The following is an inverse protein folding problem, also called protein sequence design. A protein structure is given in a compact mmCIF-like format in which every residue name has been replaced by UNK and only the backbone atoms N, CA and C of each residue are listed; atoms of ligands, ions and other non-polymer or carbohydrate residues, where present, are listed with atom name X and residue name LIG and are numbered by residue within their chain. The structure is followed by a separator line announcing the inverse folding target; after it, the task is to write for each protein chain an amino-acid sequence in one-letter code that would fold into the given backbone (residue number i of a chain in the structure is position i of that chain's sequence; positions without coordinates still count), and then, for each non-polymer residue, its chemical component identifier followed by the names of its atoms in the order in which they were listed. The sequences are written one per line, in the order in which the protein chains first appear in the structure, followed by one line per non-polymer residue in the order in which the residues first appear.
data_IF_940903970271
#
_entry.id   IF_940903970271
#
_cell.length_a   1.000
_cell.length_b   1.000
_cell.length_c   1.000
_cell.angle_alpha   90.00
_cell.angle_beta   90.00
_cell.angle_gamma   90.00
#
_symmetry.space_group_name_H-M   'P 1'
#
loop_
_entity.id
_entity.type
_entity.pdbx_description
1 polymer ?
#
# COMPACT_ATOMS: atom_id res chain seq x y z
N UNK A 1 -35.21 -23.33 8.09
CA UNK A 1 -36.42 -23.87 8.72
C UNK A 1 -35.72 -24.81 9.77
N UNK A 2 -36.48 -25.14 10.88
CA UNK A 2 -36.07 -26.30 11.63
C UNK A 2 -35.92 -27.82 11.53
N UNK A 3 -35.45 -28.30 10.96
CA UNK A 3 -35.73 -29.71 11.11
C UNK A 3 -36.76 -30.26 12.40
N UNK A 4 -38.11 -30.76 11.65
CA UNK A 4 -38.80 -30.92 12.41
C UNK A 4 -40.51 -30.05 12.44
N UNK A 5 -40.00 -29.17 11.51
CA UNK A 5 -41.92 -28.49 10.53
C UNK A 5 -42.36 -29.24 10.02
N UNK A 6 -42.08 -30.48 9.76
CA UNK A 6 -43.30 -31.13 9.11
C UNK A 6 -43.29 -32.10 9.27
N UNK A 7 -45.03 -32.99 10.25
CA UNK A 7 -45.12 -33.28 11.17
C UNK A 7 -44.79 -34.98 11.05
N UNK A 8 -43.87 -35.53 10.31
CA UNK A 8 -43.25 -36.78 10.05
C UNK A 8 -42.16 -37.22 10.14
N UNK A 9 -41.49 -36.14 10.50
CA UNK A 9 -39.90 -35.98 10.69
C UNK A 9 -39.72 -36.51 12.43
N UNK A 10 -39.48 -37.86 12.55
CA UNK A 10 -38.53 -38.29 14.21
C UNK A 10 -37.61 -37.47 14.16
N UNK A 11 -37.45 -37.07 15.52
CA UNK A 11 -35.84 -36.59 16.05
C UNK A 11 -34.83 -37.22 15.88
N UNK A 12 -33.00 -36.71 15.92
CA UNK A 12 -32.68 -37.02 15.31
C UNK A 12 -32.15 -38.75 15.22
N UNK A 13 -32.72 -39.47 14.37
CA UNK A 13 -31.99 -40.77 14.07
C UNK A 13 -30.78 -41.23 13.76
N UNK A 14 -30.13 -41.88 14.61
CA UNK A 14 -28.73 -41.93 14.03
C UNK A 14 -28.33 -43.10 12.89
N UNK A 15 -29.14 -43.07 11.78
CA UNK A 15 -29.08 -43.86 10.86
C UNK A 15 -29.67 -42.73 9.02
N UNK A 16 -29.84 -41.78 10.16
CA UNK A 16 -29.90 -40.65 8.61
C UNK A 16 -29.04 -39.29 9.31
N UNK A 17 -28.20 -39.35 8.91
CA UNK A 17 -26.74 -38.18 8.79
C UNK A 17 -27.23 -37.13 8.58
N UNK A 18 -28.59 -37.01 7.66
CA UNK A 18 -28.79 -35.28 7.20
C UNK A 18 -29.31 -34.73 8.34
N UNK A 19 -29.75 -35.48 9.63
CA UNK A 19 -30.61 -34.23 10.46
C UNK A 19 -29.15 -34.10 11.73
N UNK A 20 -28.53 -34.64 11.64
CA UNK A 20 -27.43 -34.28 12.93
C UNK A 20 -26.11 -33.13 12.56
N UNK A 21 -25.82 -33.42 11.49
CA UNK A 21 -24.85 -32.10 11.00
C UNK A 21 -25.08 -30.51 11.67
N UNK A 22 -26.65 -30.21 11.60
CA UNK A 22 -27.30 -28.69 11.70
C UNK A 22 -26.73 -28.71 13.93
N UNK A 23 -26.57 -29.76 14.55
CA UNK A 23 -26.24 -29.36 16.00
C UNK A 23 -25.03 -28.89 16.58
N UNK A 24 -24.05 -29.50 15.48
CA UNK A 24 -22.71 -29.11 16.03
C UNK A 24 -22.80 -27.45 15.23
N UNK A 25 -23.22 -27.13 14.24
CA UNK A 25 -23.29 -25.80 13.58
C UNK A 25 -24.08 -24.51 14.80
N UNK A 26 -25.20 -25.04 15.84
CA UNK A 26 -25.77 -24.18 16.21
C UNK A 26 -24.91 -23.85 17.74
N UNK A 27 -23.47 -24.17 18.45
CA UNK A 27 -22.43 -24.21 18.96
C UNK A 27 -21.85 -22.79 18.40
N UNK A 28 -20.99 -23.11 17.38
CA UNK A 28 -20.53 -21.61 15.94
C UNK A 28 -21.69 -21.14 16.18
N UNK A 29 -22.25 -20.83 15.94
CA UNK A 29 -23.05 -19.60 15.86
C UNK A 29 -23.61 -18.66 17.44
N UNK A 30 -23.32 -19.62 18.34
CA UNK A 30 -23.98 -18.86 19.43
C UNK A 30 -22.71 -18.07 20.13
N UNK A 31 -21.70 -18.87 19.68
CA UNK A 31 -19.95 -18.10 20.56
C UNK A 31 -19.46 -17.02 19.50
N UNK A 32 -20.51 -16.66 18.65
CA UNK A 32 -19.85 -15.46 17.62
C UNK A 32 -20.82 -14.18 18.17
N UNK A 33 -21.93 -14.23 19.06
CA UNK A 33 -22.56 -12.89 18.88
C UNK A 33 -21.35 -12.01 20.40
N UNK A 34 -20.36 -11.45 19.70
CA UNK A 34 -20.27 -10.00 19.75
C UNK A 34 -19.61 -9.03 19.14
N UNK A 35 -19.08 -9.66 18.03
CA UNK A 35 -17.79 -9.05 17.29
C UNK A 35 -18.26 -9.30 15.91
N UNK A 36 -19.23 -9.20 15.01
CA UNK A 36 -18.30 -9.21 13.57
C UNK A 36 -17.18 -8.79 13.57
N UNK A 37 -16.10 -9.89 12.77
CA UNK A 37 -14.65 -9.49 12.48
C UNK A 37 -15.19 -8.42 11.33
N UNK A 38 -15.28 -7.14 11.74
CA UNK A 38 -15.04 -5.83 10.57
C UNK A 38 -13.73 -6.30 9.94
N UNK A 39 -13.89 -6.14 8.86
CA UNK A 39 -12.59 -6.13 7.39
C UNK A 39 -12.28 -4.48 7.71
N UNK A 40 -10.59 -4.42 7.07
CA UNK A 40 -9.97 -3.01 7.01
C UNK A 40 -11.21 -2.58 5.43
N UNK A 41 -10.97 -1.00 5.95
CA UNK A 41 -11.90 -0.50 4.82
C UNK A 41 -10.89 0.78 4.56
N UNK A 42 -10.36 0.61 2.91
CA UNK A 42 -9.98 1.63 2.08
C UNK A 42 -11.38 2.63 1.49
N UNK A 43 -10.89 4.06 1.26
CA UNK A 43 -11.28 4.64 0.51
C UNK A 43 -10.28 5.44 -0.44
N UNK A 44 -10.50 5.29 -1.68
CA UNK A 44 -9.69 6.06 -2.43
C UNK A 44 -10.31 7.24 -3.51
N UNK A 45 -9.33 7.91 -4.27
CA UNK A 45 -10.06 8.75 -5.49
C UNK A 45 -9.31 9.47 -5.56
N UNK A 46 -9.47 10.23 -6.81
CA UNK A 46 -8.49 11.34 -7.49
C UNK A 46 -9.41 12.49 -7.43
N UNK A 47 -8.15 13.85 -7.25
CA UNK A 47 -8.40 15.09 -6.42
C UNK A 47 -7.26 16.10 -7.28
N UNK A 48 -8.03 17.12 -8.12
CA UNK A 48 -7.19 18.17 -8.45
C UNK A 48 -7.01 19.41 -7.40
N UNK A 49 -5.74 19.38 -6.79
CA UNK A 49 -5.59 20.92 -6.26
C UNK A 49 -5.31 22.01 -7.37
N UNK A 50 -6.30 22.91 -7.52
CA UNK A 50 -6.45 23.59 -8.92
C UNK A 50 -5.43 25.03 -8.75
N UNK A 51 -5.13 24.99 -9.93
CA UNK A 51 -4.31 26.41 -10.31
C UNK A 51 -4.31 27.39 -9.66
N UNK A 52 -3.69 27.85 -9.38
CA UNK A 52 -4.09 29.48 -7.86
C UNK A 52 -4.17 29.32 -6.65
N UNK A 53 -4.26 27.94 -6.28
CA UNK A 53 -5.00 27.80 -4.56
C UNK A 53 -4.17 26.79 -4.14
N UNK A 54 -4.18 26.73 -2.67
CA UNK A 54 -2.82 26.83 -1.41
C UNK A 54 -2.90 25.30 -1.10
N UNK A 55 -4.66 25.38 -1.07
CA UNK A 55 -5.13 24.53 -0.17
C UNK A 55 -6.54 23.81 -0.87
N UNK A 56 -6.72 22.20 -0.98
CA UNK A 56 -7.38 21.06 -1.13
C UNK A 56 -8.16 20.63 -0.03
N UNK A 57 -9.62 20.61 0.06
CA UNK A 57 -9.97 19.74 1.34
C UNK A 57 -10.66 18.81 0.54
N UNK A 58 -10.30 17.73 0.56
CA UNK A 58 -11.62 16.28 0.15
C UNK A 58 -12.21 15.93 1.19
N UNK A 59 -13.35 15.94 0.87
CA UNK A 59 -14.22 15.17 1.99
C UNK A 59 -14.40 13.40 1.57
N UNK A 60 -14.80 12.86 2.48
CA UNK A 60 -14.80 11.44 2.83
C UNK A 60 -15.18 10.77 3.48
N UNK A 61 -15.79 9.15 3.49
CA UNK A 61 -16.30 9.13 4.66
C UNK A 61 -15.86 8.82 6.20
N UNK A 62 -17.01 9.10 7.23
CA UNK A 62 -16.21 9.46 8.33
C UNK A 62 -15.18 8.70 8.63
N UNK A 63 -14.02 8.22 9.57
CA UNK A 63 -13.09 7.36 9.90
C UNK A 63 -12.80 7.76 11.55
N UNK A 64 -12.53 6.06 11.94
CA UNK A 64 -11.98 6.43 13.25
C UNK A 64 -10.60 7.19 12.87
N UNK A 65 -10.04 8.74 13.49
CA UNK A 65 -9.32 8.69 13.49
C UNK A 65 -7.75 8.27 13.88
N UNK A 66 -7.75 7.65 15.54
CA UNK A 66 -6.83 6.83 15.59
C UNK A 66 -6.27 5.48 15.17
N UNK A 67 -7.37 4.83 13.55
CA UNK A 67 -6.83 3.58 13.73
C UNK A 67 -7.06 3.98 11.80
N UNK A 68 -7.05 5.21 11.46
CA UNK A 68 -6.74 5.59 10.16
C UNK A 68 -5.60 5.92 9.45
N UNK A 69 -4.94 5.64 8.52
CA UNK A 69 -3.61 6.73 7.74
C UNK A 69 -4.23 7.02 6.28
N UNK A 70 -3.46 8.09 5.87
CA UNK A 70 -3.48 8.30 4.37
C UNK A 70 -2.22 8.24 3.74
N UNK A 71 -2.55 7.56 2.51
CA UNK A 71 -1.27 7.86 1.56
C UNK A 71 -1.48 8.32 0.82
N UNK A 72 -0.89 8.89 -0.27
CA UNK A 72 -1.69 10.15 -1.50
C UNK A 72 -0.07 9.86 -2.58
N UNK A 73 -0.11 10.03 -4.29
CA UNK A 73 0.95 10.15 -4.55
C UNK A 73 0.47 11.64 -5.68
N UNK A 74 1.24 12.01 -6.56
CA UNK A 74 1.28 13.48 -7.28
C UNK A 74 1.69 13.10 -8.57
N UNK A 75 0.90 14.14 -9.59
CA UNK A 75 1.37 13.95 -10.53
C UNK A 75 2.08 15.27 -10.80
N UNK A 76 3.08 16.02 -11.26
CA UNK A 76 2.96 17.62 -11.79
C UNK A 76 4.16 17.84 -12.66
N UNK A 77 4.64 18.61 -13.37
CA UNK A 77 5.45 19.46 -14.28
C UNK A 77 5.89 20.77 -13.66
N UNK A 78 6.96 20.61 -12.51
CA UNK A 78 7.25 21.84 -11.94
C UNK A 78 8.79 21.73 -11.71
N UNK A 79 9.24 22.85 -11.37
CA UNK A 79 10.87 22.58 -10.99
C UNK A 79 10.79 23.47 -9.64
N UNK A 80 9.55 24.47 -8.91
CA UNK A 80 9.17 24.85 -7.97
C UNK A 80 8.68 24.57 -6.94
N UNK A 81 9.24 24.06 -5.81
CA UNK A 81 8.65 23.43 -4.75
C UNK A 81 7.81 24.40 -3.99
N UNK A 82 7.57 25.37 -4.06
CA UNK A 82 5.97 26.02 -3.84
C UNK A 82 4.70 25.47 -4.24
N UNK A 83 5.14 25.75 -5.33
CA UNK A 83 3.89 25.24 -6.29
C UNK A 83 3.80 23.70 -6.18
N UNK A 84 4.91 22.56 -6.40
CA UNK A 84 4.66 21.45 -6.72
C UNK A 84 5.11 20.70 -5.59
N UNK A 85 5.42 21.29 -4.60
CA UNK A 85 5.45 20.48 -2.78
C UNK A 85 4.30 19.99 -2.70
N UNK A 86 3.38 19.23 -2.46
CA UNK A 86 2.20 19.03 -1.67
C UNK A 86 2.51 18.29 -0.70
N UNK A 87 1.71 18.02 0.62
CA UNK A 87 1.63 17.40 1.81
C UNK A 87 0.74 17.10 1.78
N UNK A 88 -0.26 16.02 2.71
CA UNK A 88 -1.28 15.40 2.96
C UNK A 88 -1.87 15.19 4.53
N UNK A 89 -2.69 15.45 4.83
CA UNK A 89 -3.24 15.03 6.03
C UNK A 89 -4.85 14.51 6.01
N UNK A 90 -5.17 14.03 7.41
CA UNK A 90 -6.70 13.67 7.66
C UNK A 90 -6.94 15.15 9.03
N UNK A 91 -7.23 15.93 8.56
CA UNK A 91 -7.82 17.04 9.79
C UNK A 91 -8.88 16.55 10.76
N UNK A 92 -9.72 15.78 10.19
CA UNK A 92 -10.80 15.89 11.07
C UNK A 92 -11.31 14.03 10.67
N UNK A 93 -12.38 13.35 10.76
CA UNK A 93 -12.60 11.95 10.89
C UNK A 93 -13.67 11.98 9.31
N UNK A 94 -13.81 13.31 8.79
CA UNK A 94 -14.82 13.50 7.49
C UNK A 94 -13.52 14.30 6.15
N UNK A 95 -12.60 14.80 6.33
CA UNK A 95 -11.30 15.77 5.66
C UNK A 95 -9.93 15.17 5.82
N UNK A 96 -10.41 15.04 4.37
CA UNK A 96 -8.44 15.25 3.94
C UNK A 96 -8.12 16.53 3.51
N UNK A 97 -7.15 17.14 4.03
CA UNK A 97 -6.59 18.02 3.33
C UNK A 97 -4.95 18.09 2.68
N UNK A 98 -5.06 18.52 1.74
CA UNK A 98 -3.98 18.50 0.73
C UNK A 98 -2.80 20.15 0.79
N UNK A 99 -2.19 20.24 0.75
CA UNK A 99 -1.91 22.17 0.93
C UNK A 99 -0.23 22.07 0.13
N UNK A 100 0.01 23.06 -0.57
CA UNK A 100 1.27 23.42 -1.01
C UNK A 100 1.73 24.97 -0.25
N UNK A 101 3.00 25.38 -0.32
CA UNK A 101 3.33 26.42 0.30
C UNK A 101 2.48 27.85 -0.44
N UNK A 102 2.64 27.99 -2.31
CA UNK A 102 1.79 28.80 -2.72
C UNK A 102 0.81 28.90 -3.62
N UNK A 103 0.32 29.66 -3.57
CA UNK A 103 -0.88 30.14 -4.34
C UNK A 103 -1.35 30.24 -5.72
N UNK A 104 -0.24 31.46 -5.90
CA UNK A 104 -0.55 32.26 -7.11
C UNK A 104 0.61 31.97 -8.17
N UNK A 105 -0.06 31.89 -9.07
CA UNK A 105 1.46 31.23 -10.38
C UNK A 105 1.33 29.43 -10.31
N UNK A 106 0.50 29.02 -9.45
CA UNK A 106 0.93 27.60 -9.17
C UNK A 106 -0.16 27.01 -10.02
N UNK A 107 0.51 26.14 -10.79
CA UNK A 107 -0.48 24.77 -11.51
C UNK A 107 -1.24 24.37 -11.27
N UNK A 108 -1.75 23.35 -11.85
CA UNK A 108 -2.70 22.31 -11.18
C UNK A 108 -1.92 21.19 -10.99
N UNK A 109 -2.38 20.42 -9.70
CA UNK A 109 -1.85 19.12 -9.78
C UNK A 109 -2.56 18.58 -9.51
N UNK A 110 -2.53 17.22 -10.31
CA UNK A 110 -3.68 15.78 -10.19
C UNK A 110 -3.21 15.15 -8.50
N UNK A 111 -3.53 14.39 -7.47
CA UNK A 111 -3.74 14.12 -6.68
C UNK A 111 -4.32 12.41 -6.42
N UNK A 112 -3.78 11.58 -6.19
CA UNK A 112 -4.54 9.95 -5.96
C UNK A 112 -4.05 9.67 -4.45
N UNK A 113 -5.28 9.69 -4.04
CA UNK A 113 -5.28 9.43 -2.47
C UNK A 113 -5.62 8.04 -1.91
N UNK A 114 -5.27 7.45 -0.78
CA UNK A 114 -5.58 6.12 -0.49
C UNK A 114 -5.94 6.49 0.95
N UNK A 115 -7.41 6.32 1.65
CA UNK A 115 -7.20 6.13 3.15
C UNK A 115 -7.84 5.08 3.89
N UNK A 116 -6.64 4.15 4.69
CA UNK A 116 -7.66 3.03 4.97
C UNK A 116 -7.62 3.07 6.28
N UNK A 117 -8.48 2.61 6.96
CA UNK A 117 -9.20 2.22 8.45
C UNK A 117 -9.43 1.22 8.86
N UNK A 118 -8.62 0.62 10.11
CA UNK A 118 -8.61 -0.61 10.85
C UNK A 118 -9.58 -0.67 11.78
N UNK A 119 -10.15 -1.90 12.17
CA UNK A 119 -11.03 -1.74 13.32
C UNK A 119 -10.22 -2.09 14.83
N UNK A 120 -9.37 -3.44 14.39
CA UNK A 120 -8.38 -3.32 15.65
C UNK A 120 -6.87 -3.22 14.87
N UNK A 121 -6.52 -3.54 15.41
CA UNK A 121 -4.38 -4.21 15.45
C UNK A 121 -3.36 -2.93 14.40
N UNK A 122 -4.46 -1.88 14.80
CA UNK A 122 -3.70 -0.60 14.19
C UNK A 122 -3.86 0.70 14.82
N UNK A 123 -3.10 1.41 15.51
CA UNK A 123 -2.95 2.45 15.93
C UNK A 123 -2.41 3.29 14.83
N UNK A 124 -2.87 5.41 14.97
CA UNK A 124 -2.46 6.09 14.21
C UNK A 124 -2.07 7.14 15.18
N UNK A 125 -1.17 7.70 15.01
CA UNK A 125 -1.15 9.33 15.74
C UNK A 125 -0.86 10.24 14.68
N UNK A 126 -0.81 11.24 14.86
CA UNK A 126 -0.62 11.83 13.20
C UNK A 126 -0.53 13.73 13.95
N UNK A 127 0.37 14.06 13.50
CA UNK A 127 0.56 15.47 13.58
C UNK A 127 1.10 16.40 12.33
N UNK A 128 1.31 17.94 12.24
CA UNK A 128 1.51 18.57 11.54
C UNK A 128 3.26 19.21 12.24
N UNK A 129 4.06 19.53 11.69
CA UNK A 129 5.15 19.80 12.17
C UNK A 129 6.04 21.19 11.29
N UNK A 130 6.52 22.32 11.97
CA UNK A 130 7.41 23.07 11.07
C UNK A 130 8.65 22.63 11.44
N UNK A 131 9.67 22.83 10.12
CA UNK A 131 10.85 22.71 11.10
C UNK A 131 11.42 23.69 11.13
N UNK A 132 12.35 23.62 12.34
CA UNK A 132 12.36 24.73 12.96
C UNK A 132 14.62 24.53 13.03
N UNK A 133 15.07 22.88 12.76
CA UNK A 133 16.43 23.11 12.87
C UNK A 133 16.49 22.15 11.92
N UNK A 134 17.65 21.90 11.33
CA UNK A 134 18.09 20.53 10.10
C UNK A 134 17.97 19.55 11.21
N UNK A 135 17.27 19.04 12.36
CA UNK A 135 17.05 17.86 12.76
C UNK A 135 15.91 18.55 14.04
N UNK A 136 14.55 18.43 14.26
CA UNK A 136 13.54 18.45 14.98
C UNK A 136 12.94 17.02 15.47
N UNK A 137 12.95 16.91 16.61
CA UNK A 137 12.70 15.72 17.53
C UNK A 137 10.93 16.33 18.12
N UNK A 138 10.35 15.31 17.76
CA UNK A 138 9.12 15.12 17.21
C UNK A 138 8.27 14.27 18.36
N UNK A 139 8.10 14.41 19.79
CA UNK A 139 7.30 14.18 20.58
C UNK A 139 6.42 13.00 20.48
N UNK A 140 6.16 11.68 20.43
CA UNK A 140 4.83 11.25 20.22
C UNK A 140 4.61 9.95 21.00
N UNK A 141 3.65 9.73 21.03
CA UNK A 141 3.33 8.45 21.73
C UNK A 141 3.74 7.68 21.89
N UNK A 142 4.06 6.42 22.89
CA UNK A 142 4.96 5.10 22.77
C UNK A 142 4.58 4.69 21.93
N UNK A 143 4.92 3.97 21.09
CA UNK A 143 4.93 2.77 19.79
C UNK A 143 5.94 1.75 20.11
N UNK A 144 5.50 0.30 19.83
CA UNK A 144 6.47 -0.77 19.34
C UNK A 144 7.36 -0.91 18.31
N UNK A 145 8.80 -0.27 18.52
CA UNK A 145 9.56 -0.27 17.45
C UNK A 145 9.62 -1.05 16.22
N UNK A 146 9.64 -2.20 16.81
CA UNK A 146 9.38 -3.30 15.67
C UNK A 146 7.68 -3.54 14.73
N UNK A 147 6.89 -2.81 15.33
CA UNK A 147 5.57 -2.92 14.62
C UNK A 147 5.37 -1.82 14.02
N UNK A 148 6.47 -0.94 14.11
CA UNK A 148 5.58 0.81 13.88
C UNK A 148 6.71 1.61 12.47
N UNK A 149 6.07 1.92 11.53
CA UNK A 149 6.62 3.04 10.88
C UNK A 149 6.11 4.40 10.38
N UNK A 150 6.64 5.38 10.30
CA UNK A 150 6.05 6.66 9.88
C UNK A 150 5.89 6.31 8.42
N UNK A 151 5.16 6.82 7.93
CA UNK A 151 4.36 8.10 6.73
C UNK A 151 4.52 9.38 6.90
N UNK A 152 5.33 10.07 6.17
CA UNK A 152 5.71 11.84 6.34
C UNK A 152 5.13 12.28 4.80
N UNK A 153 4.66 13.66 4.91
CA UNK A 153 4.90 14.36 3.47
C UNK A 153 5.49 15.78 3.93
N UNK A 154 5.81 16.62 2.63
CA UNK A 154 6.55 17.91 3.23
C UNK A 154 6.33 18.13 2.51
N UNK A 155 5.88 19.87 2.63
CA UNK A 155 5.86 21.26 1.69
C UNK A 155 6.59 22.46 2.40
N UNK A 156 7.55 23.10 1.28
CA UNK A 156 8.05 24.29 1.62
C UNK A 156 7.92 25.43 0.56
N UNK A 157 8.56 26.59 1.40
CA UNK A 157 8.39 27.56 0.18
C UNK A 157 9.84 27.34 -0.78
N UNK A 158 9.96 27.59 -1.97
CA UNK A 158 11.49 27.99 -2.66
C UNK A 158 11.42 27.94 -3.77
N UNK A 159 12.06 28.27 -4.55
CA UNK A 159 12.31 28.32 -6.14
C UNK A 159 13.03 27.40 -7.02
N UNK A 160 13.43 26.43 -6.15
CA UNK A 160 14.53 25.51 -6.81
C UNK A 160 14.30 24.06 -6.03
N UNK A 161 14.22 22.78 -6.38
CA UNK A 161 14.59 21.79 -5.67
C UNK A 161 16.22 21.78 -4.60
N UNK A 162 16.19 21.63 -3.89
CA UNK A 162 17.95 21.54 -3.18
C UNK A 162 17.40 20.82 -1.51
N UNK A 163 18.71 21.45 -0.66
CA UNK A 163 18.69 20.52 0.06
C UNK A 163 17.43 20.45 1.40
N UNK A 164 17.11 21.55 1.50
CA UNK A 164 15.27 21.53 2.09
C UNK A 164 14.37 21.02 1.36
N UNK A 165 14.31 20.35 0.48
CA UNK A 165 13.14 19.76 -0.45
C UNK A 165 13.02 18.48 0.30
N UNK A 166 14.14 17.89 0.44
CA UNK A 166 14.25 16.49 0.60
C UNK A 166 13.74 16.17 2.54
N UNK A 167 12.88 15.40 2.64
CA UNK A 167 13.01 15.02 4.26
C UNK A 167 13.09 13.78 4.60
N UNK A 168 13.98 13.48 5.87
CA UNK A 168 14.04 12.32 5.96
C UNK A 168 13.04 11.86 7.65
N UNK A 169 12.71 10.96 7.66
CA UNK A 169 11.98 10.53 8.38
C UNK A 169 12.48 9.36 9.65
N UNK A 170 12.52 9.48 10.81
CA UNK A 170 13.43 8.07 11.86
C UNK A 170 12.52 8.14 12.91
N UNK A 171 11.47 7.26 13.41
CA UNK A 171 10.98 6.63 14.75
C UNK A 171 12.68 6.12 15.26
N UNK A 172 13.25 7.25 16.52
CA UNK A 172 14.55 7.05 17.10
C UNK A 172 14.34 6.35 18.40
N UNK A 173 13.36 6.32 19.23
CA UNK A 173 12.82 5.90 20.20
C UNK A 173 11.38 5.55 20.41
N UNK A 174 10.63 4.93 20.97
CA UNK A 174 9.43 4.63 21.51
C UNK A 174 8.11 5.90 21.46
N UNK A 175 9.40 6.97 21.88
CA UNK A 175 8.46 8.16 21.90
C UNK A 175 8.96 8.96 21.09
N UNK A 176 9.78 9.03 20.02
CA UNK A 176 10.53 10.03 19.58
C UNK A 176 10.58 9.89 17.45
N UNK A 177 9.77 10.83 16.73
CA UNK A 177 10.09 10.99 15.70
C UNK A 177 10.74 11.56 15.25
N UNK A 178 11.93 11.40 14.66
CA UNK A 178 13.34 12.79 14.32
C UNK A 178 12.54 12.93 12.71
N UNK A 179 12.74 14.32 12.41
CA UNK A 179 12.97 14.76 11.42
C UNK A 179 13.88 15.56 10.90
N UNK A 180 14.36 15.26 9.49
CA UNK A 180 15.81 15.90 9.01
C UNK A 180 15.58 16.70 8.00
N UNK A 181 16.51 17.19 7.77
CA UNK A 181 16.91 18.22 6.36
C UNK A 181 17.89 18.25 6.23
N UNK A 182 18.79 18.62 5.08
CA UNK A 182 20.37 18.17 4.76
C UNK A 182 20.95 20.11 4.93
N UNK A 183 21.46 20.05 5.80
CA UNK A 183 22.23 21.37 6.33
C UNK A 183 21.70 22.36 6.21
N UNK A 184 20.62 23.19 6.00
CA UNK A 184 20.09 24.11 5.64
C UNK A 184 20.14 25.40 6.77
N UNK A 185 20.43 26.57 6.25
CA UNK A 185 19.85 27.90 6.72
C UNK A 185 18.44 28.10 7.07
N UNK A 186 17.65 28.66 6.45
CA UNK A 186 16.49 28.72 6.39
C UNK A 186 15.18 27.36 6.51
N UNK A 187 14.49 27.75 7.80
CA UNK A 187 13.59 26.51 8.03
C UNK A 187 12.14 27.54 7.80
N UNK A 188 11.42 27.01 6.91
CA UNK A 188 10.26 27.25 6.41
C UNK A 188 8.71 26.20 5.85
N UNK A 189 9.45 24.92 5.88
CA UNK A 189 8.60 23.75 5.26
C UNK A 189 7.84 23.10 6.81
N UNK A 190 7.15 22.64 6.61
CA UNK A 190 6.16 21.77 7.39
C UNK A 190 5.88 20.24 6.99
N UNK A 191 6.12 19.68 7.73
CA UNK A 191 5.71 18.26 7.77
C UNK A 191 4.55 17.68 7.85
N UNK A 192 3.83 16.92 7.21
CA UNK A 192 2.69 16.04 7.84
C UNK A 192 2.32 14.58 8.05
N UNK A 193 2.66 14.40 9.19
CA UNK A 193 3.47 12.88 9.58
C UNK A 193 2.30 11.96 10.48
N UNK A 194 2.26 11.02 10.05
CA UNK A 194 1.71 9.49 11.08
C UNK A 194 2.66 8.84 11.34
N UNK A 195 2.26 8.47 12.72
CA UNK A 195 3.17 7.06 13.21
C UNK A 195 1.94 6.19 13.27
N UNK A 196 2.38 5.02 12.65
CA UNK A 196 1.17 3.66 12.35
C UNK A 196 2.14 2.75 13.51
N UNK A 197 1.44 1.92 14.13
CA UNK A 197 2.00 0.98 15.11
C UNK A 197 0.78 -0.18 14.54
N UNK A 198 1.28 -1.10 13.59
CA UNK A 198 0.34 -1.81 13.33
C UNK A 198 0.77 -3.89 14.38
N UNK A 199 0.25 -3.73 15.01
CA UNK A 199 0.11 -5.42 15.61
C UNK A 199 0.47 -6.81 14.83
N UNK A 200 -0.14 -6.50 13.99
CA UNK A 200 0.33 -8.20 13.15
C UNK A 200 1.27 -7.53 12.04
N UNK A 201 2.22 -6.77 12.14
CA UNK A 201 3.08 -6.57 11.07
C UNK A 201 4.63 -7.06 12.06
N UNK A 202 5.82 -7.35 10.99
CA UNK A 202 7.41 -7.12 11.52
C UNK A 202 8.03 -5.99 10.93
N UNK A 203 8.42 -5.12 11.73
CA UNK A 203 9.11 -3.67 11.14
C UNK A 203 10.28 -3.76 11.37
N UNK A 204 11.52 -4.06 10.15
CA UNK A 204 12.62 -3.96 10.28
C UNK A 204 12.81 -2.18 9.89
N UNK A 205 14.26 -1.67 10.23
CA UNK A 205 14.45 -0.14 10.34
C UNK A 205 15.76 -0.46 9.75
N UNK A 206 16.50 0.71 8.67
CA UNK A 206 17.98 1.08 8.91
C UNK A 206 18.30 1.94 8.27
N UNK A 207 19.48 2.74 8.45
CA UNK A 207 19.81 3.95 7.83
C UNK A 207 20.90 3.47 6.34
N UNK A 208 20.82 4.08 4.92
CA UNK A 208 21.45 3.83 4.13
C UNK A 208 22.21 5.72 3.72
N UNK A 209 23.35 5.22 3.38
CA UNK A 209 23.87 6.37 2.50
C UNK A 209 24.32 6.33 0.97
N UNK A 210 23.82 6.80 0.53
CA UNK A 210 24.12 7.12 -1.00
C UNK A 210 25.61 8.04 -0.93
N UNK A 211 26.93 8.09 -1.26
CA UNK A 211 28.10 8.76 -1.29
C UNK A 211 27.72 9.86 -3.00
N UNK A 212 27.78 11.07 -2.69
CA UNK A 212 28.42 11.21 -3.88
C UNK A 212 30.14 11.37 -4.68
N UNK A 213 29.70 11.63 -6.10
CA UNK A 213 31.02 11.66 -6.82
C UNK A 213 31.04 10.95 -8.53
N UNK A 214 32.37 11.78 -9.27
CA UNK A 214 32.34 11.39 -10.13
C UNK A 214 33.61 9.69 -10.42
N UNK A 215 34.43 10.32 -9.28
CA UNK A 215 35.21 9.49 -8.34
C UNK A 215 34.70 8.27 -7.07
N UNK A 216 35.26 6.83 -7.38
CA UNK A 216 35.10 5.91 -6.31
C UNK A 216 35.20 6.48 -4.79
N UNK A 217 34.60 6.24 -4.07
CA UNK A 217 33.05 5.52 -4.03
C UNK A 217 32.25 6.29 -4.62
N UNK A 218 31.33 6.21 -5.48
CA UNK A 218 29.96 6.81 -5.89
C UNK A 218 29.34 6.22 -6.08
N UNK A 219 28.12 5.78 -5.21
CA UNK A 219 27.44 4.98 -5.28
C UNK A 219 25.98 5.44 -6.46
N UNK A 220 25.77 4.13 -7.24
CA UNK A 220 25.03 4.43 -8.10
C UNK A 220 23.79 3.11 -7.45
N UNK A 221 24.32 2.24 -6.48
CA UNK A 221 23.84 1.06 -5.72
C UNK A 221 24.02 0.98 -5.02
N UNK A 222 23.10 0.69 -3.39
CA UNK A 222 23.50 0.21 -2.52
C UNK A 222 22.51 -1.29 -1.82
N UNK A 223 23.07 -2.54 -1.98
CA UNK A 223 21.84 -3.55 -1.67
C UNK A 223 22.68 -3.60 0.59
N UNK A 224 21.38 -3.71 0.74
CA UNK A 224 21.38 -4.23 2.16
C UNK A 224 20.95 -5.47 2.08
N UNK A 225 21.75 -5.94 3.40
CA UNK A 225 21.15 -7.84 3.86
C UNK A 225 20.18 -7.54 4.85
N UNK A 226 19.28 -8.68 4.41
CA UNK A 226 17.94 -8.48 5.58
C UNK A 226 17.71 -9.51 5.75
N UNK A 227 17.03 -9.94 7.29
CA UNK A 227 16.73 -11.11 7.70
C UNK A 227 15.81 -11.79 6.41
N UNK A 228 15.62 -13.18 6.05
CA UNK A 228 14.42 -13.45 4.68
C UNK A 228 13.26 -12.66 4.95
N UNK A 229 12.53 -12.72 4.58
CA UNK A 229 11.01 -12.29 4.50
C UNK A 229 10.21 -12.82 3.57
N UNK A 230 9.21 -13.29 3.39
CA UNK A 230 8.26 -12.91 2.03
C UNK A 230 7.68 -11.77 1.45
N UNK A 231 8.02 -11.92 0.38
CA UNK A 231 8.06 -10.49 -0.53
C UNK A 231 6.43 -10.48 -0.58
N UNK A 232 5.52 -11.49 -0.75
CA UNK A 232 4.11 -10.98 -1.11
C UNK A 232 3.33 -10.89 0.14
N UNK A 233 4.25 -10.47 1.22
CA UNK A 233 4.00 -9.91 2.53
C UNK A 233 4.54 -8.68 2.68
N UNK A 234 5.34 -8.23 2.01
CA UNK A 234 6.59 -7.42 2.72
C UNK A 234 6.49 -5.84 1.91
N UNK A 235 6.04 -4.90 2.43
CA UNK A 235 6.00 -3.34 2.34
C UNK A 235 7.20 -2.42 2.53
N UNK A 236 8.08 -1.99 1.39
CA UNK A 236 9.10 -1.16 1.32
C UNK A 236 9.05 0.15 1.68
N UNK A 237 9.53 1.04 2.68
CA UNK A 237 8.63 2.56 2.44
C UNK A 237 10.45 3.26 2.92
N UNK A 238 10.72 3.96 2.64
CA UNK A 238 11.69 4.88 3.02
C UNK A 238 11.55 6.51 2.76
N UNK A 239 12.31 7.37 3.40
CA UNK A 239 12.35 8.71 3.52
C UNK A 239 13.74 8.98 3.19
N UNK A 240 14.57 10.41 2.52
CA UNK A 240 15.99 10.90 3.01
C UNK A 240 16.12 12.18 2.78
N UNK A 241 17.05 12.48 3.25
CA UNK A 241 17.64 13.67 2.49
C UNK A 241 18.59 13.67 1.81
N UNK A 242 18.46 15.09 0.80
CA UNK A 242 19.34 15.01 -0.15
C UNK A 242 20.62 16.42 -0.11
N UNK A 243 21.66 16.25 -0.39
CA UNK A 243 22.22 17.39 -0.45
C UNK A 243 21.90 17.92 -2.16
N UNK A 244 22.39 19.27 -2.40
CA UNK A 244 21.99 20.23 -3.38
C UNK A 244 22.85 19.32 -4.99
N UNK A 245 23.68 18.83 -4.49
CA UNK A 245 24.56 18.33 -5.79
C UNK A 245 24.99 19.37 -6.76
N UNK A 246 24.38 19.20 -7.80
CA UNK A 246 24.63 19.91 -8.93
C UNK A 246 23.21 20.36 -8.98
N UNK A 247 23.15 21.42 -8.31
CA UNK A 247 22.04 22.34 -8.20
C UNK A 247 20.80 22.64 -9.14
N UNK A 248 21.00 22.55 -10.17
CA UNK A 248 20.21 22.35 -11.08
C UNK A 248 19.50 20.79 -11.88
N UNK A 249 20.17 19.95 -11.02
CA UNK A 249 19.90 18.76 -11.89
C UNK A 249 19.10 17.80 -10.84
N UNK A 250 17.90 17.18 -10.98
CA UNK A 250 16.94 16.49 -10.03
C UNK A 250 17.07 14.92 -10.07
N UNK A 251 18.00 14.33 -10.95
CA UNK A 251 18.09 12.95 -11.24
C UNK A 251 19.14 12.56 -10.18
N UNK A 252 20.57 13.01 -9.70
CA UNK A 252 20.97 12.80 -8.76
C UNK A 252 20.38 13.01 -7.40
N UNK A 253 19.21 13.52 -7.15
CA UNK A 253 18.51 13.68 -5.86
C UNK A 253 17.10 12.48 -6.14
N UNK A 254 17.56 11.83 -7.06
CA UNK A 254 16.43 10.90 -6.95
C UNK A 254 16.29 9.51 -6.95
N UNK A 255 16.05 8.53 -6.30
CA UNK A 255 16.34 7.70 -5.74
C UNK A 255 15.17 6.44 -6.01
N UNK A 256 15.62 5.03 -5.96
CA UNK A 256 14.02 4.23 -6.25
C UNK A 256 14.88 3.26 -4.70
N UNK A 257 13.87 2.40 -4.16
CA UNK A 257 14.13 1.13 -3.52
C UNK A 257 13.34 0.26 -3.82
N UNK A 258 13.85 -0.99 -3.69
CA UNK A 258 13.12 -2.35 -4.18
C UNK A 258 13.93 -3.45 -3.15
N UNK A 259 12.60 -4.68 -3.27
CA UNK A 259 13.15 -5.45 -2.51
C UNK A 259 13.18 -6.34 -3.67
N UNK A 260 14.67 -6.91 -3.44
CA UNK A 260 15.20 -7.22 -4.81
C UNK A 260 15.25 -9.31 -4.60
N UNK A 261 15.31 -9.43 -3.60
CA UNK A 261 15.72 -10.60 -3.46
C UNK A 261 14.42 -11.21 -1.73
N UNK A 262 14.32 -11.87 -0.97
CA UNK A 262 13.86 -12.09 0.33
C UNK A 262 14.95 -12.01 0.89
N UNK A 263 16.41 -11.91 1.07
CA UNK A 263 17.14 -11.53 1.87
C UNK A 263 17.81 -9.84 1.78
N UNK A 264 17.72 -9.51 0.46
CA UNK A 264 17.75 -7.74 -0.25
C UNK A 264 17.36 -7.03 -0.48
N UNK A 265 17.36 -5.81 0.38
CA UNK A 265 16.74 -4.34 -0.06
C UNK A 265 18.21 -3.44 -1.35
N UNK A 266 17.33 -3.26 -2.44
CA UNK A 266 18.60 -1.96 -3.08
C UNK A 266 17.86 -0.81 -3.13
N UNK A 267 18.68 0.24 -2.89
CA UNK A 267 18.75 1.38 -3.39
C UNK A 267 19.34 1.98 -4.25
N UNK A 268 18.80 2.16 -5.33
CA UNK A 268 19.55 2.50 -6.64
C UNK A 268 19.25 3.94 -7.53
N UNK A 269 20.17 4.59 -8.19
CA UNK A 269 20.03 5.89 -8.41
C UNK A 269 20.35 6.31 -9.60
N UNK A 270 20.50 6.81 -10.97
CA UNK A 270 20.95 7.10 -12.12
C UNK A 270 22.40 8.17 -12.18
N UNK A 271 22.60 8.99 -11.50
CA UNK A 271 23.17 9.65 -10.58
C UNK A 271 23.66 9.85 -9.90
N UNK A 272 25.02 10.48 -9.55
CA UNK A 272 26.04 10.10 -8.37
C UNK A 272 26.40 11.95 -8.05
N UNK A 273 25.90 12.99 -8.03
CA UNK A 273 26.56 13.99 -8.03
C UNK A 273 25.61 14.68 -6.83
N UNK A 274 24.96 14.07 -6.12
CA UNK A 274 24.51 14.04 -4.43
C UNK A 274 24.60 13.19 -3.50
N UNK A 275 24.84 13.66 -2.44
CA UNK A 275 24.84 12.65 -1.23
C UNK A 275 22.96 12.62 -0.92
N UNK A 276 22.70 11.30 -0.38
CA UNK A 276 21.41 10.81 -0.63
C UNK A 276 21.79 10.03 1.32
N UNK A 277 21.09 10.45 2.06
CA UNK A 277 20.66 9.71 3.34
C UNK A 277 19.74 9.26 3.33
N UNK A 278 19.13 8.21 3.19
CA UNK A 278 17.70 7.10 3.50
C UNK A 278 17.59 6.69 5.12
N UNK A 279 16.44 6.55 5.26
CA UNK A 279 15.89 5.77 6.42
C UNK A 279 14.69 4.44 5.86
N UNK A 280 15.02 3.80 5.47
CA UNK A 280 13.81 2.28 5.61
C UNK A 280 13.41 1.92 6.24
N UNK A 281 11.97 1.35 6.15
CA UNK A 281 11.36 0.63 6.93
C UNK A 281 11.03 -0.44 5.97
N UNK A 282 10.66 -1.66 6.17
CA UNK A 282 10.48 -2.86 5.94
C UNK A 282 9.34 -3.44 6.50
N UNK A 283 7.76 -3.32 6.07
CA UNK A 283 7.04 -3.95 6.96
C UNK A 283 6.41 -5.50 6.07
N UNK A 284 6.30 -6.11 7.25
CA UNK A 284 6.39 -7.78 6.85
C UNK A 284 5.00 -8.00 7.44
N UNK A 285 3.69 -8.44 6.85
CA UNK A 285 2.61 -8.08 7.35
C UNK A 285 2.34 -10.13 8.17
N UNK A 286 2.04 -10.04 8.82
CA UNK A 286 1.67 -11.87 9.60
C UNK A 286 0.08 -11.99 9.58
N UNK A 287 -0.79 -10.64 8.76
CA UNK A 287 -1.99 -10.99 8.87
C UNK A 287 -2.09 -11.67 7.41
N UNK A 288 -3.55 -11.36 7.39
CA UNK A 288 -4.16 -12.46 5.41
C UNK A 288 -3.76 -11.24 4.44
N UNK A 289 -3.05 -9.89 5.00
CA UNK A 289 -2.65 -8.56 4.16
C UNK A 289 -1.52 -9.31 3.19
N UNK A 290 -2.05 -9.02 1.83
CA UNK A 290 -1.13 -9.40 0.80
C UNK A 290 -0.42 -8.15 0.15
N UNK A 291 0.99 -8.08 -0.42
CA UNK A 291 1.69 -7.34 -1.40
C UNK A 291 2.08 -7.99 -2.42
N UNK A 292 1.66 -6.67 -3.54
CA UNK A 292 2.30 -7.14 -4.92
C UNK A 292 3.19 -5.71 -5.14
N UNK A 293 4.46 -5.95 -5.92
CA UNK A 293 5.66 -5.02 -6.26
C UNK A 293 6.38 -5.61 -7.16
N UNK A 294 6.57 -4.33 -7.80
CA UNK A 294 7.92 -4.42 -9.32
C UNK A 294 7.70 -3.12 -9.78
N UNK A 295 8.44 -3.04 -10.59
CA UNK A 295 8.89 -1.84 -11.15
C UNK A 295 8.29 -1.52 -12.31
N UNK A 296 8.22 -0.29 -13.03
CA UNK A 296 7.58 0.31 -14.40
C UNK A 296 8.59 1.45 -14.64
N UNK A 297 9.40 0.96 -16.17
CA UNK A 297 10.23 1.82 -16.58
C UNK A 297 9.02 2.80 -17.89
N UNK A 298 9.10 3.95 -17.75
CA UNK A 298 8.46 4.91 -18.64
C UNK A 298 9.98 5.61 -19.67
N UNK A 299 9.45 5.34 -20.93
CA UNK A 299 10.35 5.68 -22.32
C UNK A 299 10.12 7.39 -21.92
N UNK A 300 11.59 8.37 -22.37
CA UNK A 300 10.95 9.75 -22.71
C UNK A 300 9.91 9.86 -23.68
N UNK A 301 9.19 10.75 -23.21
CA UNK A 301 8.26 11.47 -23.79
C UNK A 301 6.38 10.55 -23.17
N UNK A 302 6.80 9.15 -22.66
CA UNK A 302 5.19 8.76 -22.38
C UNK A 302 5.16 9.02 -20.96
N UNK A 303 3.89 9.24 -20.96
CA UNK A 303 2.77 10.10 -19.38
C UNK A 303 2.60 8.74 -19.20
N UNK A 304 1.96 7.88 -19.43
CA UNK A 304 0.74 7.64 -18.48
C UNK A 304 1.22 5.53 -18.88
N UNK A 305 1.51 4.72 -18.08
CA UNK A 305 1.57 3.03 -18.42
C UNK A 305 0.53 2.52 -17.35
N UNK A 306 -0.09 1.52 -17.95
CA UNK A 306 -1.11 0.33 -17.25
C UNK A 306 -0.44 -0.91 -17.22
N UNK A 307 -0.22 -1.19 -15.78
CA UNK A 307 0.60 -2.58 -15.53
C UNK A 307 -0.82 -3.52 -15.06
N UNK A 308 -0.85 -4.55 -15.41
CA UNK A 308 -1.62 -6.05 -15.21
C UNK A 308 -0.85 -6.20 -13.93
N UNK A 309 -2.01 -6.67 -12.62
CA UNK A 309 -1.68 -6.68 -11.24
C UNK A 309 -2.64 -7.98 -11.10
N UNK A 310 -2.45 -9.06 -10.44
CA UNK A 310 -3.00 -9.86 -9.45
C UNK A 310 -4.22 -9.43 -9.26
N UNK A 311 -5.22 -10.03 -8.68
CA UNK A 311 -6.60 -9.72 -8.67
C UNK A 311 -6.87 -8.87 -6.93
N UNK A 312 -7.03 -7.79 -7.10
CA UNK A 312 -7.34 -7.32 -5.62
C UNK A 312 -8.42 -6.71 -5.54
N UNK A 313 -9.32 -6.36 -4.17
CA UNK A 313 -10.20 -5.62 -3.93
C UNK A 313 -9.84 -4.09 -3.30
N UNK A 314 -10.66 -3.26 -4.55
CA UNK A 314 -10.05 -1.80 -4.22
C UNK A 314 -10.47 -1.18 -2.79
N UNK A 315 -11.71 -1.66 -2.42
CA UNK A 315 -12.41 -1.03 -1.17
C UNK A 315 -11.58 -1.98 0.34
N UNK A 316 -10.34 -2.53 0.04
CA UNK A 316 -9.52 -2.92 0.64
C UNK A 316 -7.81 -2.69 0.19
N UNK A 317 -7.56 -2.11 -0.68
CA UNK A 317 -6.23 -2.26 -1.09
C UNK A 317 -6.00 -0.15 -1.00
N UNK A 318 -4.45 -0.41 -0.62
CA UNK A 318 -3.88 1.03 -1.64
C UNK A 318 -2.49 1.15 -2.05
N UNK A 319 -2.13 1.43 -2.84
CA UNK A 319 -0.87 2.05 -3.85
C UNK A 319 -0.43 2.90 -3.56
N UNK A 320 0.94 2.93 -3.72
CA UNK A 320 1.98 3.49 -3.04
C UNK A 320 3.24 2.76 -4.02
N UNK A 321 4.25 4.32 -4.00
CA UNK A 321 5.93 3.79 -4.79
C UNK A 321 6.85 4.00 -3.74
N UNK A 322 8.24 4.11 -3.76
CA UNK A 322 9.46 4.35 -3.12
C UNK A 322 9.68 6.28 -2.84
N UNK A 323 10.51 6.49 -2.36
CA UNK A 323 11.10 7.72 -2.54
C UNK A 323 10.29 8.91 -2.75
N UNK A 324 10.66 10.13 -2.63
CA UNK A 324 10.34 11.55 -2.74
C UNK A 324 8.51 11.60 -2.60
N UNK A 325 8.57 10.90 -0.82
CA UNK A 325 7.39 11.09 -0.50
C UNK A 325 5.79 10.16 -1.15
N UNK A 326 6.52 8.39 -1.35
CA UNK A 326 6.05 7.86 -1.83
C UNK A 326 5.60 7.81 -2.91
N UNK A 327 5.85 8.08 -4.06
CA UNK A 327 5.13 8.71 -5.57
C UNK A 327 6.34 8.68 -6.18
N UNK A 328 8.18 8.52 -6.02
CA UNK A 328 8.89 8.85 -6.63
C UNK A 328 9.90 7.68 -7.11
N UNK A 329 10.74 7.77 -7.62
CA UNK A 329 11.67 6.65 -8.30
C UNK A 329 12.74 7.13 -8.76
N UNK A 330 13.65 6.34 -10.02
CA UNK A 330 15.23 7.24 -10.74
C UNK A 330 14.80 7.87 -11.80
N UNK A 331 15.66 8.51 -12.39
CA UNK A 331 15.69 9.29 -13.87
C UNK A 331 16.99 9.78 -14.18
N UNK A 332 17.28 9.38 -15.25
CA UNK A 332 18.42 10.21 -16.18
C UNK A 332 18.36 11.79 -16.59
N UNK A 333 16.94 12.45 -16.17
CA UNK A 333 17.23 13.64 -16.62
C UNK A 333 17.96 14.77 -15.37
N UNK A 334 18.71 15.34 -16.15
CA UNK A 334 20.14 16.01 -15.30
C UNK A 334 20.69 17.51 -15.90
N UNK A 335 18.63 17.98 -16.39
CA UNK A 335 19.37 19.04 -17.13
C UNK A 335 18.16 20.49 -16.24
N UNK A 336 17.37 19.62 -15.25
CA UNK A 336 16.40 20.99 -14.11
C UNK A 336 16.28 20.27 -13.52
N UNK A 337 15.54 20.60 -12.11
CA UNK A 337 15.91 20.49 -11.12
C UNK A 337 14.13 19.88 -11.10
N UNK A 338 13.68 19.74 -11.90
CA UNK A 338 11.94 19.48 -11.62
C UNK A 338 11.47 17.69 -11.73
N UNK A 339 10.76 17.45 -10.05
CA UNK A 339 10.81 16.32 -10.13
C UNK A 339 9.48 15.60 -10.62
N UNK A 340 8.64 16.30 -11.19
CA UNK A 340 7.84 15.61 -11.98
C UNK A 340 8.23 14.68 -13.40
N UNK A 341 9.61 14.46 -13.64
CA UNK A 341 9.88 13.50 -14.53
C UNK A 341 10.10 12.41 -13.78
N UNK A 342 9.91 11.89 -12.42
CA UNK A 342 10.65 10.64 -11.91
C UNK A 342 9.25 10.81 -10.53
N UNK A 343 8.17 10.88 -10.54
CA UNK A 343 7.21 11.32 -9.51
C UNK A 343 5.97 10.68 -10.73
N UNK A 344 4.78 9.92 -9.75
CA UNK A 344 3.71 9.54 -10.26
C UNK A 344 2.52 9.49 -9.66
N UNK A 345 1.23 9.70 -10.44
CA UNK A 345 0.46 9.08 -9.34
C UNK A 345 -0.18 7.70 -9.79
N UNK A 346 -0.70 6.98 -8.54
CA UNK A 346 -0.85 5.56 -8.54
C UNK A 346 -2.16 5.12 -8.33
N UNK A 347 -2.80 4.43 -9.38
CA UNK A 347 -4.31 4.29 -9.48
C UNK A 347 -5.14 2.91 -10.14
N UNK A 348 -5.94 2.12 -9.02
CA UNK A 348 -5.98 1.40 -9.09
C UNK A 348 -7.74 1.17 -10.00
N UNK A 349 -7.30 1.48 -11.39
CA UNK A 349 -8.08 1.79 -12.19
C UNK A 349 -9.34 0.21 -12.12
N UNK A 350 -8.87 -0.40 -12.23
CA UNK A 350 -9.73 -2.33 -12.21
C UNK A 350 -9.04 -2.99 -10.80
N UNK A 351 -9.38 -3.84 -10.09
CA UNK A 351 -8.88 -4.72 -9.62
C UNK A 351 -8.13 -5.87 -10.12
N UNK A 352 -7.45 -5.34 -11.06
CA UNK A 352 -6.62 -5.98 -11.94
C UNK A 352 -5.55 -5.18 -12.89
N UNK A 353 -5.64 -3.69 -12.48
CA UNK A 353 -4.98 -3.04 -13.47
C UNK A 353 -4.30 -1.86 -12.35
N UNK A 354 -3.37 -1.43 -12.16
CA UNK A 354 -2.50 -0.36 -11.82
C UNK A 354 -2.19 0.87 -13.50
N UNK A 355 -2.66 1.60 -12.81
CA UNK A 355 -2.36 2.97 -13.90
C UNK A 355 -1.04 3.97 -13.10
N UNK A 356 -0.26 3.82 -13.52
CA UNK A 356 0.67 5.38 -12.96
C UNK A 356 1.02 6.44 -14.11
N UNK A 357 0.53 7.58 -13.75
CA UNK A 357 0.53 8.69 -14.77
C UNK A 357 1.78 9.64 -14.04
N UNK A 358 3.10 10.02 -14.85
CA UNK A 358 3.44 11.10 -14.31
C UNK A 358 3.54 12.41 -14.89
N UNK A 359 3.76 13.38 -14.61
CA UNK A 359 3.70 15.37 -14.93
C UNK A 359 4.47 15.54 -16.10
N UNK A 360 5.72 15.16 -15.61
CA UNK A 360 6.80 15.84 -16.94
C UNK A 360 7.25 14.08 -17.58
N UNK A 361 7.64 14.22 -18.82
CA UNK A 361 8.46 13.09 -20.04
C UNK A 361 9.64 13.66 -20.53
N UNK A 362 10.19 14.54 -20.17
CA UNK A 362 11.23 15.14 -20.76
C UNK A 362 12.74 13.91 -21.21
N UNK A 363 12.53 13.11 -20.00
CA UNK A 363 13.77 12.18 -20.15
C UNK A 363 12.95 10.91 -19.46
N UNK A 364 13.38 9.33 -19.27
CA UNK A 364 12.79 8.01 -18.83
C UNK A 364 13.07 8.32 -17.27
N UNK A 365 12.16 7.46 -16.77
CA UNK A 365 11.79 7.29 -15.49
C UNK A 365 11.78 5.91 -15.15
N UNK A 366 12.03 5.26 -13.92
CA UNK A 366 12.01 4.24 -13.61
C UNK A 366 11.36 3.75 -11.82
N UNK A 367 10.39 3.31 -11.95
CA UNK A 367 9.47 3.80 -10.58
C UNK A 367 9.21 2.72 -9.93
N UNK A 368 9.38 2.29 -8.27
CA UNK A 368 9.50 0.77 -8.02
C UNK A 368 7.82 1.31 -6.87
N UNK A 369 6.74 0.11 -7.35
CA UNK A 369 5.41 0.14 -6.94
C UNK A 369 4.98 -0.73 -6.14
N UNK A 370 3.85 -0.42 -5.13
CA UNK A 370 3.65 -1.07 -3.78
C UNK A 370 1.87 -1.55 -4.12
N UNK A 371 1.62 -2.59 -4.31
CA UNK A 371 0.05 -2.74 -3.59
C UNK A 371 -0.16 -3.51 -2.47
N UNK A 372 -0.78 -3.19 -1.74
CA UNK A 372 -0.96 -3.44 -0.50
C UNK A 372 -2.54 -3.92 -0.46
N UNK A 373 -3.15 -5.05 -0.48
CA UNK A 373 -4.16 -5.09 0.05
C UNK A 373 -4.58 -5.63 1.48
N UNK A 374 -4.95 -5.30 2.51
CA UNK A 374 -5.49 -5.40 3.78
C UNK A 374 -6.50 -6.57 3.60
N UNK A 375 -6.90 -7.32 3.14
CA UNK A 375 -7.32 -8.36 3.04
C UNK A 375 -7.49 -9.72 2.30
N UNK A 376 -8.20 -10.70 1.88
CA UNK A 376 -8.11 -11.88 0.77
C UNK A 376 -8.61 -11.54 -0.37
N UNK A 377 -7.78 -11.35 -1.41
CA UNK A 377 -8.33 -11.21 -2.82
C UNK A 377 -9.03 -10.32 -3.30
N UNK A 378 -9.50 -10.55 -4.23
CA UNK A 378 -10.81 -10.31 -5.08
C UNK A 378 -12.36 -11.22 -4.48
N UNK A 379 -13.68 -10.38 -4.31
CA UNK A 379 -14.15 -11.17 -4.33
C UNK A 379 -14.83 -11.83 -5.40
N UNK A 380 -15.06 -13.50 -4.77
CA UNK A 380 -15.51 -14.29 -6.32
C UNK A 380 -16.84 -13.67 -6.95
N UNK A 381 -17.01 -13.31 -7.93
CA UNK A 381 -18.30 -13.01 -8.81
C UNK A 381 -18.89 -14.09 -8.92
N UNK A 382 -20.00 -14.26 -8.00
CA UNK A 382 -21.15 -15.29 -8.61
C UNK A 382 -22.38 -14.60 -8.67
N UNK A 383 -23.80 -15.22 -8.42
CA UNK A 383 -24.98 -14.86 -7.69
C UNK A 383 -25.33 -15.98 -6.68
N UNK A 384 -25.04 -15.62 -5.33
CA UNK A 384 -24.57 -16.67 -4.84
C UNK A 384 -26.25 -16.54 -3.90
N UNK A 385 -26.90 -17.37 -3.40
CA UNK A 385 -28.60 -17.37 -2.34
C UNK A 385 -27.88 -16.64 -1.77
N UNK A 386 -29.26 -15.41 -1.19
CA UNK A 386 -29.38 -14.45 -0.20
C UNK A 386 -29.15 -15.01 1.52
N UNK A 387 -29.17 -16.35 1.52
CA UNK A 387 -28.86 -17.22 2.92
C UNK A 387 -26.98 -17.65 3.19
N UNK A 388 -26.34 -16.84 2.80
CA UNK A 388 -25.24 -17.55 2.24
C UNK A 388 -24.37 -16.73 2.70
N UNK A 389 -24.65 -14.81 2.39
CA UNK A 389 -23.97 -13.51 2.64
C UNK A 389 -23.76 -13.59 4.04
N UNK A 390 -22.69 -13.50 4.68
CA UNK A 390 -22.21 -12.68 5.66
C UNK A 390 -22.44 -11.05 5.90
N UNK A 391 -23.09 -10.45 6.80
CA UNK A 391 -23.14 -8.94 6.91
C UNK A 391 -21.93 -7.82 6.46
N UNK A 392 -20.89 -8.44 6.27
CA UNK A 392 -19.81 -7.87 5.50
C UNK A 392 -19.61 -8.00 4.30
N UNK A 393 -19.99 -8.95 3.67
CA UNK A 393 -19.86 -9.53 2.13
C UNK A 393 -18.90 -10.18 2.07
N UNK A 394 -18.14 -11.11 2.66
CA UNK A 394 -16.88 -11.82 2.76
C UNK A 394 -17.54 -13.25 3.40
N UNK A 395 -17.00 -14.25 2.49
CA UNK A 395 -17.68 -15.80 2.40
C UNK A 395 -16.64 -16.30 3.35
N UNK A 396 -17.59 -17.60 4.13
CA UNK A 396 -16.51 -18.50 4.71
C UNK A 396 -16.35 -19.26 3.72
N UNK A 397 -14.68 -19.83 2.99
CA UNK A 397 -14.79 -21.06 1.82
C UNK A 397 -15.20 -22.22 2.44
N UNK A 398 -16.67 -22.75 2.28
CA UNK A 398 -16.72 -24.19 2.57
C UNK A 398 -15.99 -25.29 1.80
N UNK A 399 -15.13 -25.83 2.47
CA UNK A 399 -14.23 -26.86 1.52
C UNK A 399 -15.11 -27.78 2.13
N UNK A 400 -15.68 -28.58 1.28
CA UNK A 400 -16.52 -29.89 1.60
C UNK A 400 -14.87 -30.48 1.76
N UNK A 401 -15.29 -30.82 3.17
CA UNK A 401 -14.07 -31.75 3.45
C UNK A 401 -14.68 -33.02 2.78
N UNK A 402 -14.23 -34.17 1.97
CA UNK A 402 -14.62 -35.29 1.19
C UNK A 402 -13.33 -36.57 2.00
N UNK A 403 -14.27 -36.46 3.61
CA UNK A 403 -13.73 -37.69 4.11
C UNK A 403 -14.57 -38.57 3.56
N UNK A 404 -13.53 -39.25 2.93
CA UNK A 404 -13.42 -40.52 2.73
C UNK A 404 -14.40 -41.23 2.76
N UNK A 405 -15.77 -41.19 1.66
CA UNK A 405 -16.74 -42.56 1.18
C UNK A 405 -15.49 -43.63 1.37
N UNK A 406 -15.00 -44.73 2.26
CA UNK A 406 -14.77 -45.96 1.91
C UNK A 406 -16.16 -47.05 1.67
N UNK A 407 -16.14 -46.89 0.05
CA UNK A 407 -16.94 -48.32 -0.41
C UNK A 407 -18.35 -48.92 0.86
N UNK A 408 -19.53 -48.28 0.73
CA UNK A 408 -20.55 -48.45 0.53
C UNK A 408 -20.83 -48.73 -0.66
N UNK A 409 -20.86 -50.05 -1.03
CA UNK A 409 -21.30 -50.73 -2.51
C UNK A 409 -23.31 -50.40 -2.47
N UNK A 410 -23.82 -49.46 -3.24
CA UNK A 410 -25.14 -49.71 -3.93
C UNK A 410 -24.85 -49.02 -5.61
N UNK A 411 -24.59 -50.30 -6.24
CA UNK A 411 -24.49 -50.12 -7.20
C UNK A 411 -26.25 -49.81 -7.89
N UNK A 412 -26.48 -49.04 -8.76
CA UNK A 412 -28.26 -49.30 -9.43
C UNK A 412 -27.85 -50.00 -10.76
N UNK A 413 -28.37 -51.09 -10.87
CA UNK A 413 -28.38 -51.60 -12.25
C UNK A 413 -29.82 -51.52 -12.82
N UNK A 414 -29.88 -49.93 -13.13
CA UNK A 414 -31.09 -49.58 -13.75
C UNK A 414 -30.09 -48.71 -15.05
N UNK A 415 -30.16 -49.66 -16.22
CA UNK A 415 -29.72 -48.90 -17.16
C UNK A 415 -31.09 -48.68 -18.40
N UNK A 416 -31.37 -47.14 -17.95
CA UNK A 416 -31.85 -46.35 -18.64
C UNK A 416 -31.20 -45.87 -20.38
N UNK A 417 -31.20 -46.52 -21.10
CA UNK A 417 -30.62 -45.87 -22.61
C UNK A 417 -31.41 -44.32 -22.92
N UNK A 418 -30.12 -43.29 -22.83
CA UNK A 418 -29.72 -42.27 -23.52
C UNK A 418 -28.58 -42.03 -24.39
N UNK A 419 -28.97 -41.77 -25.55
CA UNK A 419 -27.79 -41.94 -26.77
C UNK A 419 -27.29 -40.74 -26.74
N UNK A 420 -26.13 -40.21 -25.78
CA UNK A 420 -25.03 -39.57 -25.93
C UNK A 420 -24.42 -39.17 -24.85
N UNK A 421 -23.00 -39.98 -24.62
CA UNK A 421 -21.82 -40.08 -24.13
C UNK A 421 -21.26 -41.55 -24.21
N UNK A 422 -20.41 -41.75 -25.76
CA UNK A 422 -19.20 -43.26 -24.94
C UNK A 422 -18.29 -42.66 -24.63
N UNK A 423 -18.31 -43.20 -23.23
CA UNK A 423 -16.62 -43.21 -22.70
C UNK A 423 -16.15 -44.64 -22.94
N UNK A 424 -15.25 -44.44 -23.48
CA UNK A 424 -14.11 -45.59 -24.22
C UNK A 424 -13.64 -46.05 -22.77
N UNK A 425 -13.68 -47.46 -22.48
CA UNK A 425 -13.16 -48.00 -21.64
C UNK A 425 -11.71 -48.07 -21.63
N UNK A 426 -10.66 -47.81 -20.41
CA UNK A 426 -9.58 -48.31 -20.18
C UNK A 426 -9.23 -49.67 -19.91
N UNK A 427 -8.71 -50.61 -20.28
CA UNK A 427 -7.66 -51.96 -19.82
C UNK A 427 -7.76 -52.31 -18.38
N UNK A 428 -7.75 -50.97 -17.43
CA UNK A 428 -6.94 -51.71 -16.44
C UNK A 428 -8.34 -51.44 -14.73
N UNK A 429 -9.60 -50.73 -15.15
CA UNK A 429 -10.30 -51.23 -14.25
C UNK A 429 -10.18 -50.11 -12.93
N UNK A 430 -9.62 -48.74 -13.15
CA UNK A 430 -9.88 -47.72 -12.05
C UNK A 430 -10.31 -46.73 -12.72
N UNK A 431 -11.54 -46.34 -12.18
CA UNK A 431 -12.21 -45.13 -12.19
C UNK A 431 -11.11 -43.96 -12.00
N UNK A 432 -11.04 -42.27 -12.30
CA UNK A 432 -10.96 -41.42 -11.72
C UNK A 432 -12.21 -40.57 -12.26
#
# INVERSE_FOLDING_TARGET
MRAGDAPSQSACDPTNSDGCWYATFADQAVEQSTYTPQSPKVQNGQSTLAAGTSTLNVTITSVVMTKAFVTFSASFNDANPDFSQVSGQIIDATTIRFQRAKSVGAPAITIEWYVAEFNRGVTVQRNSTTMTANTVNVPISSVALAKSFPIVTYRKSGTGYGSDDFLRAKITTSTNLQLSLFNITVFDGVAEWQVIEYTDASVQTGDVTLNPGPSPPSDFSKMITIPTVDETKAWLLFTYTSDNGTAFNIGPKMVRGLIMTPTTLVFDRNFTNAMLSLTWYLVVFTDTTSVQSWRVYFATGQTQKDISIECVDPTKTIVTAGGMYYRGGRTWYGSDDNPGVATVTLDLTTSTNLRLVRGASPNDADIGWYVVEFGTGCPVAGTFPDYILSADGTFIQYREANIGQTGAGNNPTGIGTSPACAWTSCSNGETS
#
